data_IF_331391840392
#
_entry.id   IF_331391840392
#
_cell.length_a   1.000
_cell.length_b   1.000
_cell.length_c   1.000
_cell.angle_alpha   90.00
_cell.angle_beta   90.00
_cell.angle_gamma   90.00
#
_symmetry.space_group_name_H-M   'P 1'
#
loop_
_entity.id
_entity.type
_entity.pdbx_description
1 polymer ?
#
# COMPACT_ATOMS: atom_id res chain seq x y z
N UNK A 1 -29.12 -1.87 -13.02
CA UNK A 1 -28.33 -1.15 -11.83
C UNK A 1 -26.92 -0.98 -12.14
N UNK A 2 -27.19 0.81 -12.01
CA UNK A 2 -26.47 1.25 -12.43
C UNK A 2 -25.64 1.57 -11.37
N UNK A 3 -25.17 0.61 -10.29
CA UNK A 3 -24.04 1.29 -9.08
C UNK A 3 -23.11 2.17 -9.87
N UNK A 4 -23.01 3.08 -9.07
CA UNK A 4 -22.25 4.47 -8.96
C UNK A 4 -20.86 3.80 -8.84
N UNK A 5 -19.69 3.58 -9.76
CA UNK A 5 -18.35 3.36 -9.88
C UNK A 5 -17.76 3.99 -8.99
N UNK A 6 -17.11 4.02 -7.97
CA UNK A 6 -16.61 5.09 -6.59
C UNK A 6 -15.63 6.20 -7.47
N UNK A 7 -15.24 7.40 -7.40
CA UNK A 7 -14.38 8.39 -8.29
C UNK A 7 -13.21 7.84 -7.22
N UNK A 8 -11.45 7.87 -7.97
CA UNK A 8 -11.09 7.14 -7.40
C UNK A 8 -10.24 7.72 -6.30
N UNK A 9 -10.82 8.84 -5.76
CA UNK A 9 -10.09 9.08 -4.55
C UNK A 9 -10.98 8.78 -3.33
N UNK A 10 -11.88 8.60 -3.58
CA UNK A 10 -12.80 7.66 -2.20
C UNK A 10 -12.63 6.29 -2.14
N UNK A 11 -12.24 5.67 -3.82
CA UNK A 11 -11.69 4.34 -3.81
C UNK A 11 -10.72 4.39 -2.91
N UNK A 12 -9.64 4.99 -3.14
CA UNK A 12 -8.29 4.79 -2.34
C UNK A 12 -8.00 5.32 -0.86
N UNK A 13 -9.11 6.19 -0.73
CA UNK A 13 -9.24 6.41 0.74
C UNK A 13 -10.10 4.97 1.43
N UNK A 14 -10.72 4.19 0.53
CA UNK A 14 -11.22 3.11 0.90
C UNK A 14 -10.32 1.86 1.71
N UNK A 15 -9.09 1.77 0.32
CA UNK A 15 -7.66 1.03 0.33
C UNK A 15 -7.11 1.39 1.20
N UNK A 16 -6.54 2.75 1.61
CA UNK A 16 -5.86 3.43 2.97
C UNK A 16 -6.20 3.03 4.17
N UNK A 17 -7.54 2.83 4.46
CA UNK A 17 -8.36 2.81 5.71
C UNK A 17 -7.82 0.74 5.84
N UNK A 18 -8.78 0.73 4.73
CA UNK A 18 -7.91 -1.09 4.90
C UNK A 18 -6.81 -1.02 5.85
N UNK A 19 -5.41 -0.57 4.74
CA UNK A 19 -4.40 -0.57 4.80
C UNK A 19 -4.04 -0.02 6.51
N UNK A 20 -4.64 0.67 7.13
CA UNK A 20 -4.23 1.41 8.67
C UNK A 20 -5.09 0.13 9.72
N UNK A 21 -6.23 -0.38 9.20
CA UNK A 21 -6.64 -1.08 10.41
C UNK A 21 -5.75 -2.57 10.42
N UNK A 22 -5.45 -3.18 9.22
CA UNK A 22 -4.35 -3.98 9.40
C UNK A 22 -3.02 -3.80 9.69
N UNK A 23 -3.07 -2.60 9.77
CA UNK A 23 -1.39 -2.17 10.33
C UNK A 23 -1.33 -1.68 11.77
N UNK A 24 -2.52 -1.85 12.23
CA UNK A 24 -3.23 -1.28 14.03
C UNK A 24 -2.29 -1.98 14.66
N UNK A 25 -1.92 -3.59 14.88
CA UNK A 25 -1.58 -4.78 14.72
C UNK A 25 -0.41 -5.43 14.65
N UNK A 26 0.17 -4.74 13.12
CA UNK A 26 0.42 -5.28 11.90
C UNK A 26 0.40 -7.08 11.84
N UNK A 27 -0.70 -6.85 11.04
CA UNK A 27 -1.51 -8.71 10.84
C UNK A 27 -0.84 -8.65 9.00
N UNK A 28 -0.14 -9.66 8.67
CA UNK A 28 0.67 -9.72 7.60
C UNK A 28 -0.48 -10.20 6.65
N UNK A 29 -1.12 -11.27 7.36
CA UNK A 29 -2.42 -12.07 6.83
C UNK A 29 -3.53 -10.29 6.13
N UNK A 30 -3.88 -9.88 7.13
CA UNK A 30 -4.72 -8.79 6.76
C UNK A 30 -4.23 -7.56 5.84
N UNK A 31 -2.94 -7.62 6.10
CA UNK A 31 -2.31 -6.73 5.06
C UNK A 31 -2.23 -7.16 3.53
N UNK A 32 -2.02 -8.44 3.83
CA UNK A 32 -2.13 -9.27 2.22
C UNK A 32 -3.34 -8.99 1.45
N UNK A 33 -4.18 -9.39 2.52
CA UNK A 33 -5.65 -9.39 1.91
C UNK A 33 -5.91 -8.23 1.09
N UNK A 34 -5.74 -6.79 1.49
CA UNK A 34 -5.79 -5.67 0.69
C UNK A 34 -4.76 -5.64 -0.57
N UNK A 35 -4.15 -6.65 -0.80
CA UNK A 35 -3.89 -7.05 -2.49
C UNK A 35 -4.48 -7.81 -3.28
N UNK A 36 -4.61 -7.38 -4.76
CA UNK A 36 -4.90 -8.34 -5.87
C UNK A 36 -3.80 -9.89 -5.32
N UNK A 37 -4.47 -10.87 -5.78
CA UNK A 37 -3.53 -12.59 -6.05
C UNK A 37 -2.35 -12.36 -6.78
N UNK A 38 -2.65 -11.53 -7.85
CA UNK A 38 -1.87 -11.54 -8.74
C UNK A 38 -0.60 -10.36 -8.94
N UNK A 39 -1.07 -9.40 -7.39
CA UNK A 39 0.06 -8.06 -6.59
C UNK A 39 1.50 -8.23 -7.58
N UNK A 40 1.95 -7.12 -7.61
CA UNK A 40 3.79 -6.68 -7.38
C UNK A 40 3.83 -6.02 -7.01
N UNK A 41 5.00 -5.65 -6.18
CA UNK A 41 4.91 -5.23 -4.87
C UNK A 41 6.39 -5.24 -4.54
N UNK A 42 6.69 -3.91 -4.79
CA UNK A 42 8.15 -3.62 -4.17
C UNK A 42 7.92 -2.18 -2.98
N UNK A 43 8.53 -2.84 -1.71
CA UNK A 43 8.75 -2.46 -0.86
C UNK A 43 9.66 -1.79 0.11
N UNK A 44 10.13 -1.50 1.56
CA UNK A 44 10.98 -1.03 2.03
C UNK A 44 12.49 -2.40 2.12
N UNK A 45 11.86 -3.11 1.41
CA UNK A 45 13.31 -4.71 1.70
C UNK A 45 13.52 -4.73 0.04
N UNK A 46 15.16 -5.27 0.08
CA UNK A 46 16.03 -5.77 -0.94
C UNK A 46 15.00 -6.82 -2.27
N UNK A 47 14.90 -6.12 -3.57
CA UNK A 47 14.18 -7.17 -3.94
C UNK A 47 12.35 -6.41 -4.62
N UNK A 48 11.81 -8.00 -5.42
CA UNK A 48 10.11 -7.55 -5.27
C UNK A 48 9.83 -8.69 -4.49
N UNK A 49 8.09 -8.63 -4.36
CA UNK A 49 7.28 -9.90 -3.70
C UNK A 49 6.45 -9.93 -5.08
N UNK A 50 6.34 -11.16 -5.86
CA UNK A 50 5.04 -11.30 -6.44
C UNK A 50 4.15 -12.09 -6.70
N UNK A 51 2.75 -11.89 -6.21
CA UNK A 51 2.09 -12.30 -5.77
C UNK A 51 1.38 -12.37 -4.26
N UNK A 52 0.58 -13.03 -3.60
CA UNK A 52 -0.10 -12.81 -2.36
C UNK A 52 0.97 -13.53 -1.29
N UNK A 53 1.69 -14.91 -1.99
CA UNK A 53 2.61 -15.79 -0.98
C UNK A 53 4.06 -14.84 -0.86
N UNK A 54 4.45 -14.01 -1.78
CA UNK A 54 5.72 -13.20 -1.57
C UNK A 54 5.53 -11.80 -0.68
N UNK A 55 3.86 -11.37 -1.03
CA UNK A 55 3.88 -10.46 -0.37
C UNK A 55 3.48 -10.42 0.80
N UNK A 56 2.68 -11.79 1.70
CA UNK A 56 2.55 -12.16 2.70
C UNK A 56 4.12 -12.38 3.46
N UNK A 57 5.24 -12.60 3.18
CA UNK A 57 6.43 -13.57 3.45
C UNK A 57 7.16 -12.35 3.50
N UNK A 58 6.96 -10.96 3.18
CA UNK A 58 7.14 -9.72 3.25
C UNK A 58 6.63 -8.97 4.32
N UNK A 59 5.37 -8.95 4.71
CA UNK A 59 4.76 -8.68 5.45
C UNK A 59 4.92 -9.07 6.85
N UNK A 60 4.97 -10.37 6.99
CA UNK A 60 5.65 -11.18 8.09
C UNK A 60 7.18 -11.00 8.70
N UNK A 61 7.84 -10.42 7.23
CA UNK A 61 9.43 -10.58 7.66
C UNK A 61 9.69 -9.25 8.97
N UNK A 62 8.69 -8.57 8.68
CA UNK A 62 8.34 -7.63 10.23
C UNK A 62 7.70 -8.22 11.37
N UNK A 63 7.43 -8.74 11.49
CA UNK A 63 6.72 -9.74 12.79
C UNK A 63 7.79 -9.45 13.91
N UNK A 64 7.43 -8.79 15.20
CA UNK A 64 8.37 -8.38 15.97
C UNK A 64 9.08 -7.43 16.45
N UNK A 65 8.97 -6.89 14.86
CA UNK A 65 10.10 -5.26 14.46
C UNK A 65 9.13 -4.44 14.64
N UNK A 66 8.10 -4.54 13.77
CA UNK A 66 6.90 -3.62 13.60
C UNK A 66 5.76 -4.01 14.71
N UNK A 67 5.22 -2.60 15.45
CA UNK A 67 4.37 -3.58 16.13
C UNK A 67 2.67 -2.61 15.72
N UNK A 68 3.28 -1.76 14.77
CA UNK A 68 1.88 -0.88 14.43
C UNK A 68 1.97 0.15 13.43
N UNK A 69 1.96 0.68 12.18
CA UNK A 69 1.83 2.01 11.31
C UNK A 69 0.73 2.21 10.80
N UNK A 70 0.60 3.52 10.92
CA UNK A 70 0.07 4.59 10.06
C UNK A 70 0.43 4.55 8.51
N UNK A 71 -0.41 4.52 7.82
CA UNK A 71 -0.06 5.53 6.18
C UNK A 71 -1.18 6.54 6.09
N UNK A 72 -1.09 7.40 5.20
CA UNK A 72 -1.89 8.72 4.79
C UNK A 72 -0.81 9.00 3.19
N UNK A 73 -2.14 8.99 2.21
CA UNK A 73 -1.57 8.95 0.94
C UNK A 73 -1.93 9.98 0.64
N UNK A 74 -1.05 11.03 0.30
CA UNK A 74 -0.98 12.66 0.21
C UNK A 74 -0.33 13.33 -1.34
N UNK A 75 -1.21 14.10 -1.49
CA UNK A 75 -1.02 14.60 -2.91
C UNK A 75 -1.22 13.56 -4.35
N UNK A 76 -2.18 13.25 -3.97
CA UNK A 76 -2.38 11.85 -5.30
C UNK A 76 -2.81 12.55 -6.56
N UNK A 77 -2.12 12.13 -7.48
CA UNK A 77 -2.96 12.10 -8.53
C UNK A 77 -3.34 11.22 -9.34
N UNK A 78 -4.44 10.71 -10.04
CA UNK A 78 -4.75 10.29 -10.52
C UNK A 78 -4.88 9.66 -12.23
N UNK A 79 -5.02 8.71 -12.47
CA UNK A 79 -4.58 8.62 -14.17
C UNK A 79 -6.09 6.65 -14.19
N UNK A 80 -6.71 7.09 -15.31
CA UNK A 80 -8.02 6.17 -15.22
C UNK A 80 -7.16 5.32 -16.42
N UNK A 81 -7.77 3.79 -15.84
CA UNK A 81 -7.13 2.78 -16.88
C UNK A 81 -8.48 1.91 -17.60
N UNK A 82 -9.49 2.33 -16.67
CA UNK A 82 -10.89 1.24 -16.67
C UNK A 82 -11.72 1.58 -15.60
N UNK A 83 -12.67 1.21 -15.74
CA UNK A 83 -14.08 1.47 -14.59
C UNK A 83 -13.60 0.88 -12.86
N UNK A 84 -13.10 -0.29 -13.84
CA UNK A 84 -12.63 -1.04 -12.07
C UNK A 84 -11.07 -0.86 -11.87
N UNK A 85 -10.33 -0.07 -12.83
CA UNK A 85 -8.44 0.62 -12.27
C UNK A 85 -8.47 1.75 -12.58
N UNK A 86 -7.40 2.01 -11.90
CA UNK A 86 -6.94 3.24 -11.81
C UNK A 86 -5.26 3.13 -11.30
N UNK A 87 -4.68 4.34 -11.89
CA UNK A 87 -2.93 4.55 -11.34
C UNK A 87 -3.13 5.63 -10.39
N UNK A 88 -2.98 5.67 -8.80
CA UNK A 88 -2.59 6.67 -8.11
C UNK A 88 -1.17 6.95 -7.74
N UNK A 89 -0.59 8.14 -8.04
CA UNK A 89 0.76 8.41 -7.35
C UNK A 89 0.94 9.75 -6.98
N UNK A 90 1.92 9.69 -5.82
CA UNK A 90 2.16 10.76 -5.17
C UNK A 90 2.96 10.79 -3.87
N UNK A 91 2.89 11.17 -2.81
CA UNK A 91 3.67 10.74 -1.58
C UNK A 91 2.46 9.95 0.11
N UNK A 92 3.39 9.28 0.32
CA UNK A 92 2.83 8.24 1.60
C UNK A 92 3.15 8.69 2.39
N UNK A 93 3.05 9.33 3.95
CA UNK A 93 3.71 9.33 5.22
C UNK A 93 3.39 8.08 6.10
N UNK A 94 4.64 7.65 6.21
CA UNK A 94 4.18 6.79 7.62
C UNK A 94 4.62 7.07 8.66
N UNK A 95 3.97 6.53 9.37
CA UNK A 95 4.21 6.73 10.80
C UNK A 95 4.57 5.23 11.69
N UNK A 96 5.31 4.97 12.04
CA UNK A 96 5.61 3.40 12.61
C UNK A 96 5.87 3.29 14.22
N UNK A 97 5.22 2.38 14.84
CA UNK A 97 5.79 2.03 16.25
C UNK A 97 6.21 0.42 16.07
N UNK A 98 7.70 0.57 16.54
CA UNK A 98 8.46 -0.05 16.72
C UNK A 98 8.34 -0.88 17.68
N UNK A 99 8.59 -2.34 18.62
CA UNK A 99 8.45 -3.51 18.77
C UNK A 99 9.34 -3.15 20.17
N UNK A 100 10.43 -2.20 20.46
CA UNK A 100 10.93 -1.35 21.90
C UNK A 100 10.13 -0.48 21.66
N UNK A 101 9.03 -0.33 21.35
CA UNK A 101 8.54 1.25 21.42
C UNK A 101 8.55 2.83 21.23
N UNK A 102 10.00 2.43 20.32
CA UNK A 102 10.40 3.33 19.21
C UNK A 102 9.48 3.81 18.25
N UNK A 103 9.38 5.31 18.26
CA UNK A 103 8.48 6.07 17.06
C UNK A 103 9.41 6.45 16.02
N UNK A 104 9.11 6.00 14.82
CA UNK A 104 9.88 6.10 13.66
C UNK A 104 8.39 7.46 12.17
N UNK A 105 8.65 8.07 11.61
CA UNK A 105 8.13 8.88 10.55
C UNK A 105 8.84 9.00 9.15
N UNK A 106 8.23 8.23 8.13
CA UNK A 106 8.95 8.82 6.79
C UNK A 106 8.43 9.18 5.56
N UNK A 107 8.47 9.77 4.83
CA UNK A 107 7.62 9.85 3.72
C UNK A 107 8.26 9.51 2.39
N UNK A 108 7.43 8.95 1.63
CA UNK A 108 8.12 7.78 0.48
C UNK A 108 7.06 8.40 -0.71
N UNK A 109 8.08 8.15 -2.23
CA UNK A 109 6.94 8.22 -3.06
C UNK A 109 6.43 6.66 -3.36
N UNK A 110 5.20 7.46 -3.81
CA UNK A 110 4.11 6.21 -4.06
C UNK A 110 3.41 6.09 -5.56
N UNK A 111 3.66 4.92 -5.93
CA UNK A 111 3.18 4.29 -7.49
C UNK A 111 2.07 3.00 -7.16
N UNK A 112 0.81 3.34 -7.08
CA UNK A 112 -0.66 2.22 -6.81
C UNK A 112 -1.11 2.07 -7.82
N UNK A 113 -1.12 0.76 -8.39
CA UNK A 113 -2.14 0.35 -9.11
C UNK A 113 -3.42 -0.32 -8.16
N UNK A 114 -4.81 0.52 -8.15
CA UNK A 114 -5.37 -0.05 -7.76
C UNK A 114 -6.96 -0.15 -8.98
N UNK A 115 -7.43 -1.73 -8.22
CA UNK A 115 -7.98 -2.46 -9.08
C UNK A 115 -9.29 -3.08 -8.41
N UNK A 116 -10.42 -3.33 -8.58
CA UNK A 116 -11.49 -3.77 -8.05
C UNK A 116 -11.68 -5.72 -8.90
N UNK A 117 -11.36 -5.87 -7.52
CA UNK A 117 -11.24 -7.96 -7.42
C UNK A 117 -12.70 -8.45 -6.27
N UNK A 118 -13.25 -8.94 -7.35
CA UNK A 118 -14.86 -9.54 -6.38
C UNK A 118 -15.33 -7.92 -5.96
N UNK A 119 -15.48 -6.86 -6.74
CA UNK A 119 -16.02 -5.95 -6.12
C UNK A 119 -15.55 -4.89 -4.80
N UNK A 120 -14.41 -5.17 -4.55
CA UNK A 120 -13.35 -4.91 -3.72
C UNK A 120 -12.31 -3.92 -3.97
N UNK A 121 -12.04 -2.80 -3.80
CA UNK A 121 -10.98 -2.07 -4.08
C UNK A 121 -9.55 -2.78 -3.65
N UNK A 122 -8.65 -3.01 -4.56
CA UNK A 122 -6.98 -3.77 -3.99
C UNK A 122 -6.40 -3.03 -4.71
N UNK A 123 -5.06 -3.20 -3.99
CA UNK A 123 -3.74 -3.02 -4.88
C UNK A 123 -3.41 -3.88 -5.38
N UNK A 124 -3.06 -3.34 -6.90
CA UNK A 124 -2.69 -4.95 -7.80
C UNK A 124 -1.62 -3.92 -8.20
N UNK A 125 -0.62 -3.37 -7.97
CA UNK A 125 0.94 -2.97 -7.95
C UNK A 125 1.05 -2.02 -6.80
N UNK A 126 2.02 -1.97 -6.25
CA UNK A 126 2.77 -1.07 -4.83
C UNK A 126 3.82 -1.11 -5.44
N UNK A 127 4.73 0.56 -5.77
CA UNK A 127 5.88 0.68 -5.61
C UNK A 127 6.13 2.15 -4.28
N UNK A 128 6.52 1.48 -3.63
CA UNK A 128 7.27 2.07 -3.07
C UNK A 128 8.60 2.80 -2.57
N UNK A 129 9.15 3.83 -2.55
CA UNK A 129 10.71 4.25 -2.66
C UNK A 129 10.51 5.29 -1.79
N UNK A 130 12.13 5.29 -1.39
CA UNK A 130 12.90 6.77 -0.70
C UNK A 130 12.75 7.79 -1.56
N UNK A 131 12.96 9.22 -1.65
CA UNK A 131 13.66 10.20 -2.45
C UNK A 131 15.14 9.94 -2.23
N UNK A 132 15.64 10.19 -3.46
CA UNK A 132 16.92 9.82 -3.64
C UNK A 132 17.53 11.17 -2.95
N UNK A 133 18.35 11.32 -2.70
CA UNK A 133 19.07 12.43 -2.00
C UNK A 133 19.88 13.19 -3.36
N UNK A 134 20.88 12.49 -3.45
CA UNK A 134 21.25 13.28 -5.05
C UNK A 134 20.80 12.13 -6.35
N UNK A 135 20.16 12.69 -7.68
CA UNK A 135 20.44 12.08 -8.76
C UNK A 135 21.17 10.99 -9.04
N UNK A 136 20.98 9.71 -9.00
CA UNK A 136 21.93 8.70 -9.44
C UNK A 136 22.68 9.04 -11.05
N UNK A 137 23.03 10.27 -11.13
CA UNK A 137 24.15 10.97 -12.33
C UNK A 137 25.29 11.58 -11.75
#
# INVERSE_FOLDING_TARGET
MTGTNPTPGPALAVVQAAWNAAARDWNADALTGIYTTDALFFGGRPGHAAGHDAIRAYFASYEGVIRSATLELVEQQFIRFGDDCFLAQGYGEFAFVLGDGTTSRSRLRTTLVIAAQQHEWKIRQHHFSASPETPPI
#
